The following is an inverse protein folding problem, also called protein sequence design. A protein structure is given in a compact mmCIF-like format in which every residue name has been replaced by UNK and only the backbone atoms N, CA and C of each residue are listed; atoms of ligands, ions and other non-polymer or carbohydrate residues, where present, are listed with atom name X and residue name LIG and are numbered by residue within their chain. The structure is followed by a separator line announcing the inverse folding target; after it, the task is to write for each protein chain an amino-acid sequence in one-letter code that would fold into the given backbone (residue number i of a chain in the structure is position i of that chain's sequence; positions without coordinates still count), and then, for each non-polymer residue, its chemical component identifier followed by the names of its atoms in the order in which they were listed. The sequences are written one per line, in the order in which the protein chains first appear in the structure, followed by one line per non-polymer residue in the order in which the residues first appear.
data_IF_799551342902
#
_entry.id   IF_799551342902
#
_cell.length_a   1.000
_cell.length_b   1.000
_cell.length_c   1.000
_cell.angle_alpha   90.00
_cell.angle_beta   90.00
_cell.angle_gamma   90.00
#
_symmetry.space_group_name_H-M   'P 1'
#
loop_
_entity.id
_entity.type
_entity.pdbx_description
1 polymer ?
#
# COMPACT_ATOMS: atom_id res chain seq x y z
N UNK A 1 -18.97 10.11 -1.42
CA UNK A 1 -19.28 9.03 -1.14
C UNK A 1 -19.37 8.75 0.41
N UNK A 2 -19.97 8.43 0.86
CA UNK A 2 -20.18 8.09 2.32
C UNK A 2 -19.84 6.38 3.17
N UNK A 3 -19.22 6.11 3.13
CA UNK A 3 -18.24 4.98 4.13
C UNK A 3 -18.10 5.02 5.56
N UNK A 4 -17.86 3.86 6.09
CA UNK A 4 -17.22 3.97 7.63
C UNK A 4 -15.49 4.70 7.37
N UNK A 5 -14.85 4.19 6.05
CA UNK A 5 -13.86 4.75 6.39
C UNK A 5 -13.80 6.15 6.22
N UNK A 6 -14.59 6.97 5.59
CA UNK A 6 -14.66 8.03 5.04
C UNK A 6 -14.69 9.09 6.41
N UNK A 7 -15.59 8.58 7.36
CA UNK A 7 -16.23 8.90 8.67
C UNK A 7 -14.93 9.03 9.51
N UNK A 8 -14.27 7.82 9.76
CA UNK A 8 -13.41 7.43 10.74
C UNK A 8 -12.11 8.39 10.59
N UNK A 9 -11.68 8.21 8.93
CA UNK A 9 -10.62 9.29 8.65
C UNK A 9 -10.84 10.99 8.53
N UNK A 10 -11.97 11.11 8.35
CA UNK A 10 -12.49 12.60 8.09
C UNK A 10 -12.19 13.08 6.85
N UNK A 11 -11.94 12.26 5.63
CA UNK A 11 -11.66 12.71 3.90
C UNK A 11 -13.33 12.42 3.41
N UNK A 12 -13.09 12.57 2.11
CA UNK A 12 -14.05 12.53 0.89
C UNK A 12 -13.98 11.49 -0.20
N UNK A 13 -13.16 11.04 -0.02
CA UNK A 13 -12.91 10.07 -0.49
C UNK A 13 -12.13 8.28 -0.47
N UNK A 14 -13.25 7.17 -0.17
CA UNK A 14 -12.33 5.89 0.83
C UNK A 14 -11.32 5.74 -0.40
N UNK A 15 -10.21 6.34 -0.79
CA UNK A 15 -9.14 5.88 -0.92
C UNK A 15 -7.99 6.15 -0.23
N UNK A 16 -7.03 5.38 0.07
CA UNK A 16 -5.51 5.14 0.56
C UNK A 16 -4.82 5.14 -0.29
N UNK A 17 -3.84 6.41 -0.57
CA UNK A 17 -3.04 6.14 -1.35
C UNK A 17 -1.73 5.15 -0.05
N UNK A 18 -1.29 3.72 -0.88
CA UNK A 18 -0.61 3.30 0.32
C UNK A 18 1.03 3.06 0.53
N UNK A 19 1.62 2.77 1.52
CA UNK A 19 2.98 3.39 1.61
C UNK A 19 3.63 2.44 0.57
N UNK A 20 4.75 3.44 0.31
CA UNK A 20 5.71 2.60 -0.64
C UNK A 20 6.47 3.11 -0.22
N UNK A 21 7.86 2.32 0.03
CA UNK A 21 9.63 2.61 0.90
C UNK A 21 9.76 3.35 -0.18
N UNK A 22 10.58 4.51 0.16
CA UNK A 22 11.23 5.44 -0.39
C UNK A 22 10.62 6.43 -1.20
N UNK A 23 9.32 6.05 -1.74
CA UNK A 23 8.94 6.84 -2.60
C UNK A 23 7.17 7.62 -2.25
N UNK A 24 6.49 7.27 -1.04
CA UNK A 24 5.53 7.67 -0.09
C UNK A 24 5.98 9.15 0.63
N UNK A 25 6.88 9.88 0.24
CA UNK A 25 6.81 11.34 0.45
C UNK A 25 5.93 11.83 0.68
N UNK A 26 6.17 13.47 1.85
CA UNK A 26 5.25 14.52 1.95
C UNK A 26 4.74 14.86 1.22
N UNK A 27 5.25 15.09 -0.24
CA UNK A 27 4.88 15.58 -1.42
C UNK A 27 4.06 14.77 -1.94
N UNK A 28 3.76 13.76 -2.14
CA UNK A 28 2.75 12.52 -2.48
C UNK A 28 1.80 12.33 -1.92
N UNK A 29 2.22 12.60 -0.08
CA UNK A 29 1.27 12.34 0.53
C UNK A 29 -0.32 13.74 0.80
N UNK A 30 0.98 14.78 0.85
CA UNK A 30 -0.63 16.03 1.16
C UNK A 30 -1.01 16.34 -0.46
N UNK A 31 -0.65 16.22 -1.36
CA UNK A 31 -1.27 15.76 -2.54
C UNK A 31 -2.23 14.89 -2.68
N UNK A 32 -2.32 13.80 -2.18
CA UNK A 32 -3.22 13.15 -2.23
C UNK A 32 -4.19 13.08 -1.15
N UNK A 33 -4.18 13.73 0.04
CA UNK A 33 -4.62 14.35 0.89
C UNK A 33 -5.46 15.74 0.67
N UNK A 34 -4.94 16.46 0.06
CA UNK A 34 -5.54 17.85 -0.89
C UNK A 34 -6.45 17.28 -1.73
N UNK A 35 -6.36 16.39 -2.64
CA UNK A 35 -7.16 15.29 -3.97
C UNK A 35 -8.38 15.37 -3.15
N UNK A 36 -9.08 14.87 -1.47
CA UNK A 36 -10.00 14.53 -0.79
C UNK A 36 -10.02 13.11 -0.53
N UNK A 37 -8.73 12.37 -0.95
CA UNK A 37 -8.25 11.30 -0.40
C UNK A 37 -7.39 11.39 0.57
N UNK A 38 -6.77 10.83 1.52
CA UNK A 38 -5.44 10.12 1.68
C UNK A 38 -4.49 9.62 1.70
N UNK A 39 -3.02 9.88 1.98
CA UNK A 39 -1.64 9.47 1.63
C UNK A 39 -1.31 8.79 3.29
N UNK A 40 -0.29 7.82 3.17
CA UNK A 40 0.29 7.08 4.22
C UNK A 40 1.97 7.53 3.83
N UNK A 41 2.91 8.20 4.64
CA UNK A 41 4.29 8.50 4.51
C UNK A 41 4.96 6.99 4.80
N UNK A 42 5.75 6.83 4.17
CA UNK A 42 6.82 5.38 4.39
C UNK A 42 8.01 5.29 5.25
N UNK A 43 7.62 4.79 6.52
CA UNK A 43 8.98 4.94 7.38
C UNK A 43 9.99 3.74 7.55
N UNK A 44 9.92 2.80 6.28
CA UNK A 44 10.30 2.19 6.11
C UNK A 44 11.78 2.09 5.67
N UNK A 45 12.83 1.42 6.48
CA UNK A 45 14.90 2.17 6.25
C UNK A 45 14.65 3.33 6.40
N UNK A 46 13.82 4.18 7.32
CA UNK A 46 14.16 5.41 8.14
C UNK A 46 14.13 5.28 9.01
N UNK A 47 15.20 6.45 9.71
CA UNK A 47 15.53 6.96 11.05
C UNK A 47 14.20 8.00 11.41
N UNK A 48 14.56 8.23 12.83
CA UNK A 48 13.78 9.28 13.85
C UNK A 48 14.12 10.78 13.11
N UNK A 49 14.73 11.11 13.05
CA UNK A 49 15.44 12.71 12.71
C UNK A 49 14.38 13.01 11.03
N UNK A 50 14.63 11.85 10.55
CA UNK A 50 13.71 11.70 8.72
C UNK A 50 12.36 11.61 9.00
N UNK A 51 11.86 10.62 10.14
CA UNK A 51 10.63 10.40 10.26
C UNK A 51 9.67 11.79 10.69
N UNK A 52 10.26 12.67 11.74
CA UNK A 52 10.18 13.54 12.74
C UNK A 52 9.55 14.97 11.58
N UNK A 53 10.92 14.86 10.58
CA UNK A 53 11.31 16.02 9.42
C UNK A 53 9.79 16.13 8.45
N UNK A 54 10.07 14.65 7.91
CA UNK A 54 8.69 14.09 7.02
C UNK A 54 7.54 14.72 7.57
N UNK A 55 7.11 14.00 8.62
CA UNK A 55 5.73 14.33 9.12
C UNK A 55 5.48 16.04 9.36
N UNK A 56 6.47 16.68 9.69
CA UNK A 56 6.32 18.18 10.03
C UNK A 56 6.01 18.79 8.28
N UNK A 57 7.06 18.41 7.24
CA UNK A 57 7.03 18.82 5.69
C UNK A 57 5.27 18.39 5.19
N UNK A 58 4.73 17.84 5.91
CA UNK A 58 3.90 16.76 5.15
C UNK A 58 2.17 17.85 5.59
N UNK A 59 2.44 18.24 7.04
CA UNK A 59 1.59 19.33 8.13
C UNK A 59 1.59 20.76 7.16
N UNK A 60 2.84 20.88 6.50
CA UNK A 60 3.17 22.57 5.90
C UNK A 60 2.92 22.37 4.54
N UNK A 61 1.86 21.03 4.02
CA UNK A 61 1.56 21.34 2.73
C UNK A 61 0.30 21.26 2.91
N UNK A 62 -0.09 20.63 4.14
CA UNK A 62 -2.07 19.78 3.73
C UNK A 62 -2.32 20.42 5.49
N UNK A 63 -3.29 20.67 5.35
CA UNK A 63 -4.33 20.77 6.85
C UNK A 63 -5.39 19.32 6.91
N UNK A 64 -5.48 18.47 5.72
CA UNK A 64 -6.30 17.03 5.64
C UNK A 64 -5.31 16.03 6.12
N UNK A 65 -6.20 15.41 6.89
CA UNK A 65 -5.58 13.92 7.54
C UNK A 65 -4.70 13.38 6.59
N UNK A 66 -3.76 12.71 7.14
CA UNK A 66 -3.09 11.66 6.66
C UNK A 66 -2.14 11.04 7.41
N UNK A 67 -1.87 10.08 7.00
CA UNK A 67 -1.10 8.75 7.82
C UNK A 67 0.56 8.26 7.55
N UNK A 68 0.76 7.93 8.63
CA UNK A 68 2.07 6.58 8.11
C UNK A 68 2.86 5.57 8.42
N UNK A 69 3.45 5.00 7.76
CA UNK A 69 3.50 3.38 8.07
C UNK A 69 4.51 3.09 8.63
N UNK A 70 4.20 1.93 9.76
CA UNK A 70 5.61 2.01 10.85
C UNK A 70 5.82 0.17 10.39
N UNK A 71 6.72 0.19 10.01
CA UNK A 71 7.40 -1.22 9.74
C UNK A 71 8.04 -2.19 11.24
N UNK A 72 6.57 -2.88 11.59
CA UNK A 72 7.23 -3.80 12.93
C UNK A 72 8.28 -4.47 13.03
N UNK A 73 9.19 -5.41 11.82
CA UNK A 73 9.99 -5.87 12.01
C UNK A 73 11.37 -4.92 12.14
N UNK A 74 11.41 -3.68 12.01
CA UNK A 74 12.02 -2.44 11.57
C UNK A 74 12.93 -2.51 13.17
N UNK A 75 14.81 -2.71 13.25
CA UNK A 75 15.09 -2.24 14.64
C UNK A 75 14.76 -1.36 15.36
N UNK A 76 14.59 0.12 14.61
CA UNK A 76 14.08 1.07 15.51
C UNK A 76 12.43 1.31 15.62
N UNK A 77 11.92 0.48 15.09
CA UNK A 77 10.20 0.60 15.69
C UNK A 77 10.23 0.96 16.50
N UNK A 78 10.19 0.74 17.47
CA UNK A 78 9.96 1.93 19.03
C UNK A 78 10.46 3.39 19.17
N UNK A 79 12.09 3.82 18.94
CA UNK A 79 12.15 4.92 18.70
C UNK A 79 10.83 5.72 17.18
N UNK A 80 10.91 4.99 16.07
CA UNK A 80 9.71 5.52 16.07
C UNK A 80 8.40 5.54 16.41
N UNK A 81 7.85 4.86 16.90
CA UNK A 81 6.40 4.88 17.64
C UNK A 81 6.42 6.05 18.59
N UNK A 82 7.51 6.77 19.47
CA UNK A 82 7.91 7.56 20.20
C UNK A 82 7.53 9.18 19.23
N UNK A 83 8.37 9.13 18.30
CA UNK A 83 8.26 10.18 16.65
C UNK A 83 6.41 9.91 16.67
N UNK A 84 6.03 9.11 15.99
CA UNK A 84 4.53 9.54 15.69
C UNK A 84 3.74 9.63 16.83
N UNK A 85 4.00 9.23 18.37
CA UNK A 85 3.08 9.58 19.13
C UNK A 85 3.21 11.23 19.45
N UNK A 86 4.45 11.73 19.21
CA UNK A 86 4.87 12.93 19.33
C UNK A 86 4.19 13.80 18.12
N UNK A 87 4.04 13.24 17.09
CA UNK A 87 3.89 14.07 15.86
C UNK A 87 2.51 13.89 15.52
N UNK A 88 1.73 13.34 16.08
CA UNK A 88 0.41 13.09 15.96
C UNK A 88 -0.54 12.91 14.41
N UNK A 89 0.37 12.24 13.85
CA UNK A 89 -0.33 11.50 12.28
C UNK A 89 -1.93 11.47 12.59
N UNK A 90 -2.69 11.61 11.59
CA UNK A 90 -4.27 11.40 12.11
C UNK A 90 -4.25 10.01 12.11
N UNK A 91 -3.69 8.96 11.60
CA UNK A 91 -3.65 7.39 11.74
C UNK A 91 -2.39 7.03 11.31
N UNK A 92 -2.23 5.78 11.76
CA UNK A 92 -0.47 4.72 11.19
C UNK A 92 -1.32 3.49 10.59
N UNK A 93 -0.48 3.34 9.36
CA UNK A 93 -0.96 1.48 9.12
C UNK A 93 0.30 1.16 10.15
N UNK A 94 0.35 -0.21 9.96
CA UNK A 94 1.04 -1.09 10.76
C UNK A 94 1.20 -2.72 9.65
N UNK A 95 2.66 -2.76 9.66
CA UNK A 95 2.99 -3.47 8.11
C UNK A 95 3.50 -4.81 9.24
N UNK A 96 4.24 -5.51 8.39
CA UNK A 96 5.29 -6.91 8.77
C UNK A 96 5.35 -6.56 10.53
N UNK A 97 4.77 -7.70 11.14
CA UNK A 97 5.01 -7.89 12.85
C UNK A 97 3.74 -8.47 13.73
N UNK A 98 4.06 -8.06 14.75
CA UNK A 98 2.64 -7.85 15.54
C UNK A 98 2.37 -6.77 15.95
N UNK A 99 1.47 -6.04 15.76
CA UNK A 99 0.68 -4.84 15.76
C UNK A 99 -0.39 -4.62 17.20
N UNK A 100 -0.64 -6.02 17.92
CA UNK A 100 -1.19 -5.83 18.89
C UNK A 100 -0.68 -5.15 20.30
N UNK A 101 0.56 -5.13 20.39
CA UNK A 101 1.31 -4.02 21.32
C UNK A 101 0.99 -2.61 21.33
N UNK A 102 1.02 -2.21 20.27
CA UNK A 102 1.11 -0.70 19.99
C UNK A 102 -0.48 -0.25 19.43
N UNK A 103 -1.34 -0.91 19.67
CA UNK A 103 -2.95 -0.79 19.51
C UNK A 103 -3.45 0.43 19.81
N UNK A 104 -2.93 0.03 21.15
CA UNK A 104 -3.65 0.97 22.60
C UNK A 104 -2.40 2.36 22.74
N UNK A 105 -1.48 2.12 22.82
CA UNK A 105 -0.60 3.17 22.68
C UNK A 105 -0.68 4.47 22.13
N UNK A 106 -0.86 3.77 20.58
CA UNK A 106 -1.10 5.00 19.42
C UNK A 106 -2.79 5.54 20.14
N UNK A 107 -3.80 4.85 20.13
CA UNK A 107 -5.20 5.26 20.20
C UNK A 107 -5.02 6.25 21.51
N UNK A 108 -4.33 5.98 22.23
CA UNK A 108 -4.28 7.00 23.31
C UNK A 108 -3.93 8.21 22.92
N UNK A 109 -3.08 7.74 22.73
CA UNK A 109 -2.32 9.87 21.56
C UNK A 109 -3.31 10.26 20.45
N UNK A 110 -4.13 9.47 20.77
CA UNK A 110 -5.30 10.05 19.19
C UNK A 110 -5.04 9.60 18.11
N UNK A 111 -4.73 8.56 17.77
CA UNK A 111 -3.63 8.53 16.50
C UNK A 111 -4.83 6.90 16.13
N UNK A 112 -5.56 6.39 15.04
CA UNK A 112 -6.32 5.59 14.61
C UNK A 112 -5.41 4.58 14.12
N UNK A 113 -5.27 3.49 14.19
CA UNK A 113 -4.82 2.49 14.10
C UNK A 113 -4.82 1.31 12.73
N UNK A 114 -4.43 0.81 12.07
CA UNK A 114 -4.90 0.36 10.73
C UNK A 114 -4.06 -0.65 10.07
N UNK A 115 -3.90 -1.82 10.78
CA UNK A 115 -2.67 -2.96 10.74
C UNK A 115 -3.20 -3.51 8.83
N UNK A 116 -1.92 -3.88 8.27
CA UNK A 116 -2.18 -4.29 6.84
C UNK A 116 -2.35 -6.19 8.01
N UNK A 117 -2.95 -7.14 7.26
CA UNK A 117 -3.86 -8.18 7.78
C UNK A 117 -3.56 -9.38 6.41
N UNK A 118 -3.21 -10.23 6.45
CA UNK A 118 -3.32 -11.07 5.13
C UNK A 118 -3.85 -12.58 5.22
N UNK A 119 -4.42 -12.31 6.25
CA UNK A 119 -5.69 -13.80 6.51
C UNK A 119 -6.78 -13.63 7.78
N UNK A 120 -7.90 -14.33 7.33
CA UNK A 120 -9.09 -13.78 8.54
C UNK A 120 -8.69 -13.98 9.90
N UNK A 121 -7.90 -15.04 10.35
CA UNK A 121 -6.93 -15.25 11.37
C UNK A 121 -6.47 -14.35 12.26
N UNK A 122 -5.83 -13.69 11.18
CA UNK A 122 -5.01 -12.43 11.78
C UNK A 122 -6.28 -11.09 11.64
N UNK A 123 -6.92 -11.00 10.90
CA UNK A 123 -7.73 -10.20 11.18
C UNK A 123 -9.09 -10.15 12.06
N UNK A 124 -9.46 -11.61 12.48
CA UNK A 124 -10.36 -11.70 14.14
C UNK A 124 -9.23 -10.96 14.95
N UNK A 125 -7.81 -11.07 14.85
CA UNK A 125 -7.37 -10.82 16.48
C UNK A 125 -6.69 -9.66 16.17
N UNK A 126 -6.38 -9.23 14.95
CA UNK A 126 -6.89 -7.96 15.41
C UNK A 126 -7.97 -6.62 15.75
N UNK A 127 -8.57 -6.71 15.33
CA UNK A 127 -10.35 -6.75 15.43
C UNK A 127 -10.59 -6.95 16.88
N UNK A 128 -10.04 -8.08 17.60
CA UNK A 128 -10.34 -8.05 19.21
C UNK A 128 -9.40 -7.43 19.74
N UNK A 129 -8.34 -7.29 19.13
CA UNK A 129 -7.26 -5.79 20.17
C UNK A 129 -7.68 -4.71 19.75
N UNK A 130 -8.98 -4.26 19.04
CA UNK A 130 -9.41 -3.33 18.87
C UNK A 130 -9.06 -2.27 18.28
N UNK A 131 -8.33 -2.25 17.08
CA UNK A 131 -7.72 -1.44 16.06
C UNK A 131 -9.32 -1.24 15.23
N UNK A 132 -8.73 0.28 14.78
CA UNK A 132 -9.77 0.97 14.20
C UNK A 132 -10.06 0.62 12.87
N UNK A 133 -9.57 -0.05 12.46
CA UNK A 133 -9.64 -0.28 10.55
C UNK A 133 -8.75 -1.43 10.47
N UNK A 134 -9.30 -2.06 9.25
CA UNK A 134 -7.82 -2.78 8.67
C UNK A 134 -7.90 -3.23 7.75
N UNK A 135 -6.13 -3.19 6.59
CA UNK A 135 -6.78 -2.96 5.29
C UNK A 135 -6.07 -4.33 5.27
N UNK A 136 -6.98 -5.29 4.01
CA UNK A 136 -6.57 -6.48 3.80
C UNK A 136 -6.12 -6.41 1.93
N UNK A 137 -4.35 -6.80 2.07
CA UNK A 137 -3.82 -6.90 0.72
C UNK A 137 -3.68 -8.39 0.71
N UNK A 138 -3.85 -8.08 -1.04
CA UNK A 138 -3.84 -9.58 -2.11
C UNK A 138 -2.89 -9.40 -1.96
N UNK A 139 -2.25 -10.63 -2.75
CA UNK A 139 -0.68 -11.14 -3.56
C UNK A 139 -0.93 -10.90 -4.63
N UNK A 140 -1.66 -9.75 -5.68
CA UNK A 140 -1.30 -8.89 -7.02
C UNK A 140 -1.02 -7.85 -6.58
N UNK A 141 -0.74 -7.40 -5.08
CA UNK A 141 -0.17 -5.99 -4.41
C UNK A 141 1.45 -5.93 -5.14
N UNK A 142 2.25 -5.01 -5.24
CA UNK A 142 3.16 -4.76 -5.28
C UNK A 142 4.22 -4.93 -4.47
N UNK A 143 5.51 -4.95 -3.46
CA UNK A 143 6.18 -4.98 -2.72
C UNK A 143 5.87 -6.51 -2.22
N UNK A 144 6.30 -5.81 -0.80
CA UNK A 144 6.16 -7.80 0.07
C UNK A 144 4.48 -8.17 -0.03
N UNK A 145 4.26 -9.73 -0.17
CA UNK A 145 2.78 -10.09 -0.49
C UNK A 145 2.77 -11.61 0.42
N UNK A 146 1.29 -11.77 0.88
CA UNK A 146 0.52 -12.70 1.46
C UNK A 146 0.89 -13.92 0.27
N UNK A 147 0.01 -14.68 0.79
CA UNK A 147 0.19 -15.78 -0.29
C UNK A 147 -1.94 -15.62 -1.09
N UNK A 148 -2.56 -15.07 -0.46
CA UNK A 148 -3.96 -15.15 -1.20
C UNK A 148 -4.13 -14.04 -1.70
N UNK A 149 -5.23 -14.15 -2.47
CA UNK A 149 -5.88 -13.51 -3.57
C UNK A 149 -6.99 -11.67 -3.00
N UNK A 150 -6.51 -11.09 -3.53
CA UNK A 150 -7.23 -10.19 -2.87
C UNK A 150 -8.99 -10.36 -2.95
N UNK A 151 -9.70 -10.92 -3.72
CA UNK A 151 -11.12 -11.80 -4.54
C UNK A 151 -11.02 -12.83 -2.99
N UNK A 152 -9.98 -13.55 -2.80
CA UNK A 152 -10.05 -14.62 -2.13
C UNK A 152 -10.13 -14.07 -0.44
N UNK A 153 -9.31 -12.96 -0.01
CA UNK A 153 -9.59 -12.45 1.02
C UNK A 153 -10.87 -11.38 0.88
N UNK A 154 -11.25 -10.95 0.29
CA UNK A 154 -12.59 -9.88 0.39
C UNK A 154 -13.84 -11.05 0.52
N UNK A 155 -14.07 -12.24 0.20
CA UNK A 155 -14.96 -13.42 0.22
C UNK A 155 -14.96 -13.83 1.44
N UNK A 156 -13.21 -14.52 2.04
CA UNK A 156 -13.04 -14.93 3.88
C UNK A 156 -13.27 -13.74 4.76
N UNK A 157 -13.28 -12.44 4.10
CA UNK A 157 -12.66 -11.42 5.70
C UNK A 157 -14.30 -10.87 5.86
N UNK A 158 -14.42 -10.36 4.93
CA UNK A 158 -15.41 -9.06 4.60
C UNK A 158 -16.92 -9.57 5.27
N UNK A 159 -17.67 -10.92 5.48
CA UNK A 159 -18.52 -11.85 6.50
C UNK A 159 -18.47 -11.51 7.62
N UNK A 160 -16.73 -11.55 8.06
CA UNK A 160 -16.69 -12.24 9.89
C UNK A 160 -15.29 -10.95 10.24
N UNK A 161 -15.92 -9.49 9.73
CA UNK A 161 -15.13 -8.34 10.13
C UNK A 161 -16.31 -7.19 10.28
N UNK A 162 -16.13 -6.52 11.75
CA UNK A 162 -17.28 -5.81 11.57
C UNK A 162 -16.43 -4.01 12.14
N UNK A 163 -15.34 -4.48 12.09
CA UNK A 163 -14.49 -2.98 12.04
C UNK A 163 -14.09 -2.80 10.24
N UNK A 164 -14.03 -1.14 9.89
CA UNK A 164 -14.30 -0.84 8.58
C UNK A 164 -13.00 -1.61 8.24
N UNK A 165 -12.78 -2.25 6.86
CA UNK A 165 -12.38 -2.96 6.00
C UNK A 165 -12.17 -2.63 4.48
N UNK A 166 -10.47 -1.75 4.46
CA UNK A 166 -10.10 -1.54 3.19
C UNK A 166 -9.49 -2.06 2.29
N UNK A 167 -9.64 -2.36 0.89
CA UNK A 167 -9.16 -3.35 0.56
C UNK A 167 -7.68 -3.30 -0.49
N UNK A 168 -6.64 -4.26 -0.21
CA UNK A 168 -5.33 -3.50 -1.16
C UNK A 168 -5.24 -4.57 -2.16
N UNK A 169 -4.29 -4.44 -3.41
CA UNK A 169 -4.16 -5.67 -4.22
C UNK A 169 -4.53 -5.05 -5.96
N UNK A 170 -3.58 -4.66 -6.66
CA UNK A 170 -4.08 -4.80 -7.85
C UNK A 170 -5.26 -3.71 -8.29
N UNK A 171 -5.43 -2.98 -7.45
CA UNK A 171 -6.35 -1.84 -7.35
C UNK A 171 -6.17 -0.59 -8.03
N UNK A 172 -6.05 -0.38 -9.27
CA UNK A 172 -5.19 1.18 -10.15
C UNK A 172 -6.37 1.90 -10.80
N UNK A 173 -7.39 1.29 -10.97
CA UNK A 173 -8.29 1.98 -11.84
C UNK A 173 -10.11 1.47 -11.08
N UNK A 174 -11.34 3.07 -11.67
CA UNK A 174 -11.99 3.00 -10.93
C UNK A 174 -13.05 1.48 -10.67
N UNK A 175 -13.02 0.53 -11.75
CA UNK A 175 -13.46 -0.47 -11.97
C UNK A 175 -12.94 -1.32 -10.21
N UNK A 176 -11.85 -1.68 -10.34
CA UNK A 176 -11.15 -2.05 -8.85
C UNK A 176 -12.01 -1.30 -7.24
N UNK A 177 -12.06 -0.30 -7.69
CA UNK A 177 -12.53 0.09 -6.78
C UNK A 177 -14.39 0.06 -6.48
N UNK A 178 -14.55 0.01 -7.60
CA UNK A 178 -16.26 -0.31 -7.58
C UNK A 178 -16.48 -1.90 -7.10
N UNK A 179 -15.89 -2.82 -7.34
CA UNK A 179 -15.55 -4.12 -7.08
C UNK A 179 -15.27 -4.33 -5.48
N UNK A 180 -14.32 -3.64 -4.94
CA UNK A 180 -14.41 -3.93 -3.30
C UNK A 180 -15.44 -3.36 -3.04
N UNK A 181 -16.10 -2.10 -3.35
CA UNK A 181 -17.27 -1.30 -2.35
C UNK A 181 -18.59 -2.47 -3.11
N UNK A 182 -18.40 -3.05 -4.14
CA UNK A 182 -19.75 -3.98 -4.41
C UNK A 182 -19.60 -5.05 -3.45
N UNK A 183 -18.32 -5.32 -2.96
CA UNK A 183 -18.28 -6.87 -2.09
C UNK A 183 -18.67 -5.99 -0.38
N UNK A 184 -18.56 -4.89 -0.15
CA UNK A 184 -18.41 -4.70 1.32
C UNK A 184 -17.30 -3.69 2.02
N UNK A 185 -16.47 -3.56 0.99
CA UNK A 185 -15.14 -2.79 1.31
C UNK A 185 -15.74 -1.51 1.98
N UNK A 186 -15.21 -0.91 3.18
CA UNK A 186 -15.41 0.50 3.18
C UNK A 186 -14.39 1.58 2.17
N UNK A 187 -13.68 1.26 1.65
CA UNK A 187 -12.25 1.95 0.76
C UNK A 187 -11.43 0.84 0.11
N UNK A 188 -10.45 1.80 -0.65
CA UNK A 188 -9.24 0.73 -0.85
C UNK A 188 -8.26 1.24 -0.93
N UNK A 189 -6.96 0.51 -0.37
CA UNK A 189 -6.04 1.19 -0.54
C UNK A 189 -5.44 0.97 -1.94
N UNK A 190 -4.21 1.74 -2.73
CA UNK A 190 -4.00 1.98 -4.27
C UNK A 190 -2.64 2.33 -4.12
N UNK A 191 -1.59 1.65 -4.36
CA UNK A 191 -0.27 2.03 -4.04
C UNK A 191 -0.10 2.33 -5.83
N UNK A 192 0.39 1.00 -6.91
CA UNK A 192 1.19 1.03 -7.92
C UNK A 192 0.40 2.37 -8.99
N UNK A 193 -0.76 2.48 -9.23
CA UNK A 193 -1.54 4.03 -9.78
C UNK A 193 -0.60 5.10 -9.16
N UNK A 194 -0.28 5.02 -8.01
CA UNK A 194 0.48 6.53 -6.86
C UNK A 194 1.57 6.43 -7.58
N UNK A 195 2.53 5.28 -7.63
CA UNK A 195 3.57 5.59 -8.20
C UNK A 195 3.86 6.46 -9.59
N UNK A 196 2.98 6.54 -10.21
CA UNK A 196 2.82 7.37 -11.34
C UNK A 196 2.17 8.75 -11.43
N UNK A 197 2.21 9.30 -9.66
CA UNK A 197 1.54 10.67 -9.85
C UNK A 197 2.60 11.38 -10.05
N UNK A 198 2.61 12.62 -10.60
CA UNK A 198 3.47 13.75 -10.88
C UNK A 198 4.28 13.79 -9.36
N UNK A 199 3.50 13.98 -8.36
CA UNK A 199 4.24 14.39 -6.74
C UNK A 199 5.11 13.40 -6.34
N UNK A 200 4.75 11.96 -7.08
CA UNK A 200 5.75 10.65 -6.74
C UNK A 200 7.15 11.09 -6.89
N UNK A 201 8.08 10.93 -6.25
CA UNK A 201 9.56 11.10 -6.24
C UNK A 201 10.05 9.57 -6.93
N UNK A 202 9.22 8.86 -7.68
CA UNK A 202 10.13 7.86 -8.19
C UNK A 202 10.69 8.29 -9.35
N UNK A 203 12.04 7.58 -10.10
CA UNK A 203 12.91 7.82 -10.81
C UNK A 203 11.84 7.60 -11.88
N UNK A 204 12.67 8.70 -12.86
CA UNK A 204 11.29 8.68 -14.30
C UNK A 204 11.68 7.29 -14.90
N UNK A 205 12.55 6.44 -15.12
CA UNK A 205 12.74 5.56 -15.75
C UNK A 205 12.27 4.28 -15.08
N UNK A 206 12.01 4.19 -13.48
CA UNK A 206 11.23 3.36 -12.99
C UNK A 206 9.69 3.79 -13.52
N UNK A 207 9.29 5.08 -13.83
CA UNK A 207 7.51 5.12 -14.05
C UNK A 207 7.63 5.05 -15.62
N UNK A 208 9.10 5.07 -16.24
CA UNK A 208 8.56 4.57 -18.12
C UNK A 208 8.81 3.01 -17.36
N UNK A 209 9.47 2.14 -16.81
CA UNK A 209 9.27 1.10 -16.95
C UNK A 209 7.81 0.49 -16.60
N UNK A 210 7.70 0.70 -15.36
CA UNK A 210 6.29 0.18 -15.46
C UNK A 210 4.93 0.75 -16.70
N UNK A 211 5.04 1.59 -17.29
CA UNK A 211 4.11 2.35 -18.09
C UNK A 211 4.26 1.46 -19.51
N UNK A 212 5.60 0.92 -19.86
CA UNK A 212 5.89 0.09 -20.73
C UNK A 212 5.86 -1.51 -20.45
N UNK A 213 5.15 -1.73 -19.15
CA UNK A 213 5.33 -3.53 -18.94
C UNK A 213 3.53 -4.18 -19.07
N UNK A 214 3.62 -4.96 -18.93
CA UNK A 214 1.89 -5.48 -19.43
C UNK A 214 1.87 -6.66 -18.67
N UNK A 215 0.97 -7.06 -18.75
CA UNK A 215 0.61 -8.52 -17.51
C UNK A 215 1.00 -9.21 -17.76
N UNK A 216 1.82 -9.70 -18.26
CA UNK A 216 2.80 -11.03 -18.36
C UNK A 216 4.49 -10.51 -17.29
N UNK A 217 4.48 -9.31 -17.19
CA UNK A 217 5.84 -8.79 -17.22
C UNK A 217 6.20 -8.98 -15.16
N UNK A 218 4.64 -9.22 -14.75
CA UNK A 218 4.79 -9.14 -13.29
C UNK A 218 5.67 -10.74 -12.57
N UNK A 219 6.49 -10.67 -11.28
CA UNK A 219 7.17 -11.55 -11.25
C UNK A 219 7.83 -11.16 -9.77
N UNK A 220 7.27 -12.89 -8.86
CA UNK A 220 7.63 -12.82 -7.35
C UNK A 220 9.08 -13.94 -7.09
N UNK A 221 9.69 -12.95 -6.38
CA UNK A 221 10.99 -13.22 -5.84
C UNK A 221 11.02 -13.42 -4.15
N UNK A 222 11.57 -14.22 -3.71
CA UNK A 222 11.55 -14.68 -2.50
C UNK A 222 10.71 -15.32 -1.91
N UNK A 223 10.22 -15.92 -2.50
CA UNK A 223 9.29 -17.41 -1.88
C UNK A 223 9.81 -18.38 -0.61
N UNK A 224 11.07 -18.58 -1.25
CA UNK A 224 12.27 -19.66 -0.29
C UNK A 224 12.66 -18.59 0.79
N UNK A 225 12.47 -17.20 1.45
CA UNK A 225 12.80 -16.67 2.08
C UNK A 225 11.75 -16.57 3.35
N UNK A 226 10.86 -17.12 3.37
CA UNK A 226 10.38 -16.95 4.81
C UNK A 226 9.21 -16.28 4.83
N UNK A 227 9.10 -14.96 4.38
CA UNK A 227 8.29 -13.70 4.17
C UNK A 227 7.52 -13.34 3.22
N UNK A 228 7.01 -14.67 2.74
CA UNK A 228 5.92 -14.63 1.30
C UNK A 228 5.86 -14.31 -0.15
N UNK A 229 7.78 -13.97 -0.05
CA UNK A 229 7.76 -13.26 -1.34
C UNK A 229 7.16 -11.58 -1.45
N UNK A 230 8.04 -10.83 -2.60
CA UNK A 230 8.01 -10.03 -3.28
C UNK A 230 7.80 -10.02 -4.78
N UNK A 231 6.76 -8.91 -4.97
CA UNK A 231 6.31 -8.83 -6.22
C UNK A 231 7.00 -7.74 -6.87
N UNK A 232 7.52 -7.91 -7.95
CA UNK A 232 8.68 -6.59 -8.92
C UNK A 232 7.92 -7.09 -10.52
N UNK A 233 8.71 -5.93 -11.21
CA UNK A 233 8.62 -6.03 -12.81
C UNK A 233 9.79 -6.83 -12.80
N UNK A 234 9.31 -8.15 -14.02
CA UNK A 234 10.52 -8.87 -14.91
C UNK A 234 11.84 -8.08 -15.63
N UNK A 235 12.99 -8.25 -14.97
CA UNK A 235 14.25 -7.46 -15.20
C UNK A 235 15.45 -8.48 -15.03
N UNK A 236 16.62 -8.29 -15.19
CA UNK A 236 17.71 -8.93 -14.86
C UNK A 236 17.96 -9.37 -13.52
N UNK A 237 17.83 -8.63 -12.27
CA UNK A 237 17.92 -8.71 -11.40
C UNK A 237 16.93 -10.01 -10.66
N UNK A 238 15.95 -9.51 -10.62
CA UNK A 238 14.83 -10.73 -10.44
C UNK A 238 14.84 -12.32 -11.54
N UNK A 239 15.34 -12.06 -12.87
CA UNK A 239 16.01 -13.20 -13.25
C UNK A 239 16.80 -14.12 -12.81
N UNK A 240 18.30 -13.27 -12.09
CA UNK A 240 19.11 -13.59 -11.12
C UNK A 240 18.62 -14.23 -9.60
N UNK A 241 18.19 -13.45 -9.43
CA UNK A 241 17.28 -13.85 -7.80
C UNK A 241 16.73 -15.56 -7.69
N UNK A 242 15.93 -15.29 -9.03
CA UNK A 242 14.98 -16.60 -8.69
C UNK A 242 15.82 -17.70 -9.36
N UNK A 243 16.91 -17.68 -9.99
CA UNK A 243 17.91 -18.64 -10.56
C UNK A 243 18.44 -19.48 -9.39
N UNK A 244 18.61 -18.10 -8.34
CA UNK A 244 19.56 -18.04 -7.15
C UNK A 244 18.36 -18.93 -6.35
N UNK A 245 17.45 -18.95 -6.17
CA UNK A 245 16.29 -19.68 -5.66
C UNK A 245 16.00 -20.80 -5.72
N UNK A 246 16.47 -21.50 -6.82
CA UNK A 246 16.39 -22.94 -7.39
C UNK A 246 17.45 -23.47 -7.86
N UNK A 247 18.84 -23.12 -7.88
CA UNK A 247 19.74 -23.61 -8.44
C UNK A 247 20.25 -25.02 -7.30
N UNK A 248 20.24 -24.76 -5.90
CA UNK A 248 20.45 -25.85 -5.14
C UNK A 248 21.50 -25.63 -4.70
N UNK A 249 22.40 -24.65 -4.66
CA UNK A 249 23.90 -23.98 -4.18
C UNK A 249 23.85 -22.79 -3.75
N UNK A 250 22.87 -22.33 -3.80
CA UNK A 250 22.46 -20.28 -3.47
C UNK A 250 22.48 -20.51 -1.73
N UNK A 251 23.38 -19.82 -1.24
CA UNK A 251 22.34 -20.22 0.34
C UNK A 251 21.56 -18.93 0.93
N UNK A 252 20.69 -19.21 1.93
CA UNK A 252 19.63 -18.39 2.33
C UNK A 252 20.54 -16.57 2.74
N UNK A 253 21.91 -16.52 3.29
CA UNK A 253 22.34 -15.25 3.41
C UNK A 253 23.01 -14.53 2.00
N UNK A 254 23.32 -15.41 1.04
CA UNK A 254 23.93 -14.91 -0.15
C UNK A 254 22.80 -14.22 -0.85
N UNK A 255 21.48 -14.89 -0.98
CA UNK A 255 20.20 -14.90 -1.47
C UNK A 255 19.92 -13.34 -0.92
N UNK A 256 19.91 -13.18 0.68
CA UNK A 256 19.78 -11.90 1.41
C UNK A 256 20.62 -10.61 0.54
N UNK A 257 22.03 -11.08 0.73
CA UNK A 257 22.48 -10.11 -0.14
C UNK A 257 22.24 -9.62 -1.03
N UNK A 258 22.22 -10.58 -2.26
CA UNK A 258 21.11 -10.06 -3.18
C UNK A 258 20.04 -9.20 -3.51
N UNK A 259 19.20 -9.12 -2.34
CA UNK A 259 17.80 -8.24 -2.59
C UNK A 259 18.36 -7.03 -1.55
N UNK A 260 19.27 -6.79 -1.14
CA UNK A 260 19.41 -5.66 -0.10
C UNK A 260 19.70 -4.62 -0.90
N UNK A 261 19.14 -3.22 -0.62
CA UNK A 261 19.18 -2.58 -1.58
C UNK A 261 17.91 -2.00 -2.87
N UNK A 262 17.80 -2.86 -3.22
CA UNK A 262 17.51 -2.89 -4.67
C UNK A 262 15.97 -2.24 -5.00
N UNK A 263 15.04 -2.46 -4.00
CA UNK A 263 14.19 -1.31 -4.12
C UNK A 263 14.87 0.28 -4.21
N UNK A 264 15.55 0.36 -3.08
CA UNK A 264 15.97 2.13 -3.14
C UNK A 264 16.66 2.32 -5.12
N UNK A 265 17.18 1.14 -5.34
CA UNK A 265 18.13 1.49 -6.46
C UNK A 265 17.39 1.26 -7.81
N UNK A 266 16.63 0.55 -7.86
CA UNK A 266 14.74 1.37 -8.61
C UNK A 266 14.43 2.25 -8.65
N UNK A 267 14.13 2.60 -7.04
CA UNK A 267 13.16 3.87 -6.97
C UNK A 267 13.80 4.96 -7.22
N UNK A 268 15.17 5.47 -6.65
CA UNK A 268 15.47 6.81 -6.37
C UNK A 268 16.65 6.72 -7.26
N UNK A 269 17.67 5.99 -7.76
CA UNK A 269 18.85 5.75 -8.16
C UNK A 269 18.68 5.39 -9.91
N UNK A 270 17.63 4.80 -10.06
CA UNK A 270 16.46 4.66 -11.45
C UNK A 270 17.31 3.93 -12.36
N UNK A 271 18.05 2.75 -11.86
CA UNK A 271 18.51 1.52 -12.47
C UNK A 271 17.19 0.39 -12.44
N UNK A 272 16.58 0.53 -13.07
CA UNK A 272 15.78 -0.66 -13.50
C UNK A 272 15.92 -1.94 -14.27
N UNK A 273 17.17 -1.92 -14.18
CA UNK A 273 17.78 -3.21 -14.97
C UNK A 273 17.93 -4.15 -13.79
N UNK A 274 18.90 -3.65 -12.70
CA UNK A 274 19.65 -4.24 -11.23
C UNK A 274 18.62 -4.14 -9.98
N UNK A 275 17.53 -3.14 -9.77
CA UNK A 275 17.05 -2.75 -8.93
C UNK A 275 15.76 -3.52 -8.55
N UNK A 276 14.79 -3.78 -7.99
CA UNK A 276 13.67 -4.18 -7.73
C UNK A 276 12.48 -2.87 -8.00
N UNK A 277 12.15 -3.12 -9.53
CA UNK A 277 10.75 -2.18 -9.55
C UNK A 277 9.50 -2.79 -9.01
N UNK A 278 8.91 -2.75 -7.76
CA UNK A 278 8.03 -3.02 -6.85
C UNK A 278 7.12 -2.48 -7.35
N UNK A 279 6.27 -3.08 -8.28
CA UNK A 279 4.56 -2.87 -8.78
C UNK A 279 3.65 -4.26 -8.74
N UNK A 280 2.65 -3.74 -8.44
CA UNK A 280 1.53 -4.79 -8.37
C UNK A 280 0.84 -5.00 -10.05
N UNK A 281 -0.15 -6.07 -10.06
CA UNK A 281 -0.23 -6.67 -11.53
C UNK A 281 -0.83 -6.23 -12.20
N UNK A 282 -1.93 -4.83 -12.11
CA UNK A 282 -2.56 -3.93 -12.61
C UNK A 282 -1.75 -3.18 -13.67
N UNK A 283 -0.91 -3.99 -14.35
CA UNK A 283 -0.08 -3.05 -14.92
C UNK A 283 -0.06 -2.35 -16.60
N UNK A 284 -1.44 -2.93 -17.34
CA UNK A 284 -1.69 -2.70 -18.87
C UNK A 284 -2.50 -1.01 -18.25
N UNK A 285 -3.00 -1.16 -16.86
CA UNK A 285 -3.83 0.16 -16.90
C UNK A 285 -3.06 1.38 -16.30
N UNK A 286 -1.27 1.15 -15.80
CA UNK A 286 -0.26 1.70 -15.58
C UNK A 286 0.29 2.66 -17.17
N UNK A 287 -0.91 3.52 -17.52
CA UNK A 287 -0.17 4.00 -18.59
C UNK A 287 0.27 5.44 -19.19
N UNK A 288 -0.32 6.23 -17.84
CA UNK A 288 0.24 7.57 -18.02
C UNK A 288 0.89 8.17 -16.31
N UNK A 289 1.87 9.34 -16.24
CA UNK A 289 2.35 10.21 -15.31
C UNK A 289 0.75 11.00 -15.29
N UNK A 290 0.51 11.40 -14.48
CA UNK A 290 -0.37 12.20 -13.73
C UNK A 290 -0.74 13.00 -12.47
N UNK A 291 -1.07 14.38 -11.90
CA UNK A 291 -1.49 14.83 -11.08
C UNK A 291 -1.81 14.21 -10.13
N UNK A 292 -1.83 13.86 -8.89
CA UNK A 292 -2.49 12.61 -7.79
C UNK A 292 -3.84 13.28 -7.84
N UNK A 293 -3.98 14.11 -7.82
CA UNK A 293 -5.45 15.15 -8.01
C UNK A 293 -6.33 14.35 -9.10
N UNK A 294 -5.81 14.17 -10.19
CA UNK A 294 -6.61 13.63 -11.32
C UNK A 294 -6.81 12.27 -11.21
N UNK A 295 -5.46 11.57 -10.37
CA UNK A 295 -5.80 10.54 -10.27
C UNK A 295 -7.11 9.86 -9.64
N UNK A 296 -7.10 10.55 -8.26
CA UNK A 296 -8.11 10.65 -7.04
C UNK A 296 -9.66 10.88 -8.04
N UNK A 297 -9.77 11.71 -8.55
CA UNK A 297 -10.75 12.43 -9.37
C UNK A 297 -11.40 11.07 -10.46
N UNK A 298 -10.34 10.80 -11.12
CA UNK A 298 -10.62 10.34 -12.43
C UNK A 298 -11.18 8.29 -12.10
N UNK A 299 -10.42 7.89 -10.72
CA UNK A 299 -11.13 6.80 -10.86
C UNK A 299 -11.95 6.59 -9.71
N UNK A 300 -12.41 7.62 -8.91
CA UNK A 300 -13.37 7.74 -8.62
C UNK A 300 -14.73 7.85 -9.41
N UNK A 301 -14.50 9.03 -10.56
CA UNK A 301 -15.88 9.19 -11.47
C UNK A 301 -16.38 7.48 -12.16
N UNK A 302 -14.89 6.96 -12.50
CA UNK A 302 -14.84 5.63 -13.36
C UNK A 302 -15.80 4.44 -12.13
N UNK A 303 -15.59 4.88 -10.51
CA UNK A 303 -15.59 3.89 -9.87
C UNK A 303 -17.24 4.00 -9.67
N UNK A 304 -17.71 5.33 -9.74
CA UNK A 304 -19.26 5.52 -9.53
C UNK A 304 -20.23 5.50 -10.57
N UNK A 305 -19.32 5.26 -11.75
CA UNK A 305 -19.83 5.13 -13.30
C UNK A 305 -20.17 3.63 -13.39
N UNK A 306 -18.85 2.35 -12.98
CA UNK A 306 -18.89 0.88 -12.91
C UNK A 306 -20.18 0.53 -11.98
N UNK A 307 -20.62 1.37 -10.42
CA UNK A 307 -21.25 0.74 -9.90
C UNK A 307 -22.84 1.21 -10.37
N UNK A 308 -23.21 2.30 -11.10
CA UNK A 308 -24.11 2.99 -11.76
C UNK A 308 -24.61 1.68 -13.12
N UNK A 309 -23.52 1.79 -13.99
CA UNK A 309 -23.60 0.25 -14.68
C UNK A 309 -23.98 -0.68 -14.15
N UNK A 310 -23.25 -1.15 -13.28
CA UNK A 310 -23.73 -2.73 -12.56
C UNK A 310 -25.27 -3.01 -12.00
N UNK A 311 -25.79 -1.89 -11.36
CA UNK A 311 -27.45 -1.19 -10.90
C UNK A 311 -28.02 -1.48 -12.33
N UNK A 312 -27.75 -1.30 -13.49
CA UNK A 312 -28.69 -1.70 -14.83
C UNK A 312 -28.64 -2.86 -14.98
N UNK A 313 -28.16 -3.98 -14.17
CA UNK A 313 -28.58 -5.22 -14.48
C UNK A 313 -29.65 -6.37 -13.86
N UNK A 314 -30.18 -5.02 -12.58
CA UNK A 314 -31.28 -5.51 -11.75
C UNK A 314 -32.43 -4.94 -12.26
N UNK A 315 -33.10 -6.05 -13.00
CA UNK A 315 -34.43 -5.25 -13.38
C UNK A 315 -35.71 -5.62 -11.73
N UNK A 316 -35.87 -4.51 -11.65
CA UNK A 316 -37.26 -4.56 -10.36
C UNK A 316 -38.61 -5.25 -11.04
N UNK A 317 -38.36 -6.38 -11.32
CA UNK A 317 -39.66 -7.46 -11.34
C UNK A 317 -40.46 -7.29 -9.88
#
# INVERSE_FOLDING_TARGET
MRTALTQLLQIEYPIIQGAMAWVSEHKLVAAVANAGATGVIALGGRDAEWTRNEIRACKNLTDKPFGVNLMLMAPNKDELVDIIIEEKPAFVTLGAGNPVPYIKPLQDAGIKVIPVVPSLKLAKRIEEAGADAIIIEGMEAGGHIGSQTTMSLMENILPEISIPVVVAGAIVDGRGIAAALLMGAEGVQMGSRFLLAEECQAHINMKEAIIKATDTDSVVTGLLSGHGGVRSLKNEFTTRYLAAETDGVTTPEERTKMSQGTNKRAAIDGDVVNGAVQVGQGLNRLTTIEPAHTIVQTVMNEAIMSIRKAQRLIEIV
#
